data_IF_320148668254
#
_entry.id   IF_320148668254
#
_cell.length_a   1.000
_cell.length_b   1.000
_cell.length_c   1.000
_cell.angle_alpha   90.00
_cell.angle_beta   90.00
_cell.angle_gamma   90.00
#
_symmetry.space_group_name_H-M   'P 1'
#
loop_
_entity.id
_entity.type
_entity.pdbx_description
1 polymer ?
#
# COMPACT_ATOMS: atom_id res chain seq x y z
N UNK A 1 -27.01 -32.59 -14.69
CA UNK A 1 -26.74 -33.35 -13.27
C UNK A 1 -25.68 -32.09 -12.66
N UNK A 2 -26.31 -31.37 -12.03
CA UNK A 2 -25.24 -30.54 -11.27
C UNK A 2 -25.27 -30.78 -9.82
N UNK A 3 -24.04 -31.32 -9.72
CA UNK A 3 -23.25 -31.63 -8.67
C UNK A 3 -23.16 -30.61 -7.79
N UNK A 4 -23.90 -30.86 -6.71
CA UNK A 4 -24.07 -29.64 -5.26
C UNK A 4 -22.63 -30.35 -4.97
N UNK A 5 -21.44 -29.48 -4.34
CA UNK A 5 -20.20 -29.49 -3.70
C UNK A 5 -20.82 -29.32 -2.05
N UNK A 6 -21.55 -29.97 -1.38
CA UNK A 6 -22.11 -30.09 0.06
C UNK A 6 -20.59 -29.36 0.41
N UNK A 7 -20.54 -28.24 1.29
CA UNK A 7 -19.52 -27.74 1.69
C UNK A 7 -19.53 -28.58 3.35
N UNK A 8 -18.12 -29.40 3.36
CA UNK A 8 -18.19 -30.39 4.55
C UNK A 8 -18.04 -29.45 5.20
N UNK A 9 -18.87 -29.15 6.76
CA UNK A 9 -18.56 -28.71 8.00
C UNK A 9 -16.81 -29.06 8.44
N UNK A 10 -16.40 -30.00 8.11
CA UNK A 10 -14.94 -30.08 8.41
C UNK A 10 -13.95 -29.61 7.55
N UNK A 11 -14.30 -28.58 6.55
CA UNK A 11 -13.49 -28.04 6.22
C UNK A 11 -13.42 -26.55 6.18
N UNK A 12 -12.59 -26.07 7.27
CA UNK A 12 -12.44 -24.58 7.43
C UNK A 12 -12.69 -23.44 6.42
N UNK A 13 -11.87 -24.11 5.24
CA UNK A 13 -11.81 -22.64 4.35
C UNK A 13 -13.43 -22.68 3.18
N UNK A 14 -13.70 -23.74 3.11
CA UNK A 14 -15.04 -23.79 2.58
C UNK A 14 -16.07 -23.94 3.35
N UNK A 15 -16.03 -23.64 4.67
CA UNK A 15 -17.01 -22.98 5.36
C UNK A 15 -17.95 -22.29 5.03
N UNK A 16 -17.75 -20.94 4.57
CA UNK A 16 -18.38 -19.99 3.87
C UNK A 16 -17.71 -20.65 2.33
N UNK A 17 -18.76 -20.83 1.74
CA UNK A 17 -18.72 -20.80 0.27
C UNK A 17 -18.23 -19.53 -1.00
N UNK A 18 -16.73 -19.98 -1.84
CA UNK A 18 -16.68 -18.84 -2.46
C UNK A 18 -17.56 -18.51 -3.10
N UNK A 19 -17.49 -16.63 -3.20
CA UNK A 19 -18.22 -15.89 -3.48
C UNK A 19 -18.72 -16.52 -5.56
N UNK A 20 -19.54 -15.97 -6.23
CA UNK A 20 -20.02 -16.55 -7.52
C UNK A 20 -18.92 -15.92 -8.36
N UNK A 21 -18.88 -16.08 -9.80
CA UNK A 21 -17.67 -15.88 -10.32
C UNK A 21 -17.20 -14.14 -10.81
N UNK A 22 -18.69 -13.78 -11.08
CA UNK A 22 -19.26 -12.05 -11.37
C UNK A 22 -18.79 -11.53 -10.12
N UNK A 23 -19.58 -11.82 -8.88
CA UNK A 23 -19.38 -10.87 -7.37
C UNK A 23 -17.30 -11.08 -7.27
N UNK A 24 -16.81 -12.08 -7.27
CA UNK A 24 -15.26 -12.13 -7.07
C UNK A 24 -14.64 -11.16 -8.24
N UNK A 25 -14.64 -11.28 -9.40
CA UNK A 25 -14.61 -10.22 -10.38
C UNK A 25 -14.15 -8.73 -10.15
N UNK A 26 -15.73 -8.50 -9.90
CA UNK A 26 -16.01 -7.02 -9.30
C UNK A 26 -15.03 -6.63 -8.41
N UNK A 27 -15.39 -7.31 -7.08
CA UNK A 27 -14.38 -6.99 -6.11
C UNK A 27 -12.77 -7.02 -5.78
N UNK A 28 -12.29 -8.10 -6.75
CA UNK A 28 -10.91 -7.98 -7.02
C UNK A 28 -10.59 -6.62 -7.99
N UNK A 29 -11.24 -6.79 -9.13
CA UNK A 29 -10.91 -5.33 -9.49
C UNK A 29 -11.14 -4.20 -9.05
N UNK A 30 -12.16 -3.98 -7.79
CA UNK A 30 -12.03 -2.54 -7.25
C UNK A 30 -11.09 -2.99 -6.24
N UNK A 31 -10.59 -3.78 -5.68
CA UNK A 31 -9.36 -3.96 -4.97
C UNK A 31 -8.27 -3.31 -5.77
N UNK A 32 -7.78 -4.09 -6.69
CA UNK A 32 -6.63 -3.26 -7.41
C UNK A 32 -7.14 -1.61 -8.25
N UNK A 33 -8.17 -1.53 -8.13
CA UNK A 33 -8.26 0.20 -7.95
C UNK A 33 -8.20 1.14 -6.93
N UNK A 34 -8.07 0.31 -5.79
CA UNK A 34 -8.02 1.12 -4.38
C UNK A 34 -6.50 0.30 -3.79
N UNK A 35 -5.89 -0.41 -4.24
CA UNK A 35 -4.59 -0.70 -3.95
C UNK A 35 -3.32 -0.76 -4.62
N UNK A 36 -2.01 -0.46 -3.72
CA UNK A 36 -1.02 -1.08 -4.90
C UNK A 36 -0.06 -1.62 -3.94
N UNK A 37 0.41 -2.52 -4.19
CA UNK A 37 2.12 -3.26 -3.51
C UNK A 37 2.87 -2.24 -3.72
N UNK A 38 4.06 -2.40 -2.13
CA UNK A 38 5.27 -2.16 -2.32
C UNK A 38 6.14 -2.06 -3.66
N UNK A 39 6.04 -3.11 -4.01
CA UNK A 39 7.12 -3.70 -5.39
C UNK A 39 6.25 -2.87 -6.19
N UNK A 40 5.38 -2.55 -6.76
CA UNK A 40 4.98 -1.68 -8.17
C UNK A 40 5.30 -0.49 -7.57
N UNK A 41 5.07 0.28 -6.58
CA UNK A 41 4.87 1.53 -5.76
C UNK A 41 6.64 1.99 -5.99
N UNK A 42 7.95 0.89 -5.40
CA UNK A 42 9.21 0.64 -6.04
C UNK A 42 9.61 1.22 -7.07
N UNK A 43 9.00 0.08 -8.13
CA UNK A 43 9.34 0.21 -9.54
C UNK A 43 8.99 1.55 -10.20
N UNK A 44 7.91 2.28 -9.69
CA UNK A 44 7.14 2.57 -10.27
C UNK A 44 7.88 4.32 -9.95
N UNK A 45 9.16 4.56 -8.74
CA UNK A 45 9.82 5.58 -8.29
C UNK A 45 10.74 5.16 -8.87
N UNK A 46 11.49 4.30 -9.26
CA UNK A 46 12.75 3.94 -9.85
C UNK A 46 12.94 4.19 -11.18
N UNK A 47 11.67 4.02 -12.06
CA UNK A 47 11.64 4.50 -13.12
C UNK A 47 11.96 6.00 -13.55
N UNK A 48 12.77 6.35 -15.06
CA UNK A 48 12.73 7.23 -15.54
C UNK A 48 11.63 8.27 -15.64
N UNK A 49 11.73 9.49 -15.58
CA UNK A 49 10.24 10.28 -15.38
C UNK A 49 9.47 11.01 -13.95
N UNK A 50 8.54 11.24 -14.09
CA UNK A 50 7.11 11.53 -13.36
C UNK A 50 6.77 10.55 -12.84
N UNK A 51 6.11 9.96 -11.96
CA UNK A 51 5.92 8.73 -11.84
C UNK A 51 4.18 8.64 -11.63
N UNK A 52 3.60 10.20 -12.35
CA UNK A 52 1.96 10.67 -12.05
C UNK A 52 1.54 10.37 -11.10
N UNK A 53 2.17 9.94 -9.87
CA UNK A 53 1.26 10.01 -7.84
C UNK A 53 2.78 10.68 -7.04
N UNK A 54 2.09 11.06 -5.96
CA UNK A 54 2.57 10.99 -4.69
C UNK A 54 2.98 9.93 -4.07
N UNK A 55 3.78 9.64 -3.25
CA UNK A 55 3.49 8.95 -1.77
C UNK A 55 3.54 9.58 -0.33
N UNK A 56 2.51 9.33 -0.20
CA UNK A 56 2.31 9.93 1.67
C UNK A 56 2.46 9.26 2.82
N UNK A 57 3.18 9.91 3.47
CA UNK A 57 3.42 9.04 4.99
C UNK A 57 1.90 9.73 5.78
N UNK A 58 1.54 8.59 6.19
CA UNK A 58 0.42 9.12 7.54
C UNK A 58 0.58 9.03 8.81
N UNK A 59 2.26 8.52 8.90
CA UNK A 59 2.28 8.12 10.41
C UNK A 59 2.79 9.58 11.10
N UNK A 60 3.31 9.59 12.19
CA UNK A 60 3.94 10.50 13.31
C UNK A 60 5.34 10.47 12.80
N UNK A 61 5.37 12.25 12.95
CA UNK A 61 6.81 12.70 12.77
C UNK A 61 7.87 11.50 13.58
N UNK A 62 7.35 11.20 15.08
CA UNK A 62 8.66 10.25 15.45
C UNK A 62 8.92 8.68 14.42
N UNK A 63 8.17 8.48 13.56
CA UNK A 63 7.38 7.42 12.47
C UNK A 63 8.57 7.60 11.53
N UNK A 64 8.34 9.09 11.12
CA UNK A 64 9.40 9.25 9.88
C UNK A 64 10.18 9.65 10.20
N UNK A 65 10.47 10.05 11.44
CA UNK A 65 12.34 10.08 11.53
C UNK A 65 12.96 8.99 11.89
N UNK A 66 12.35 7.94 11.90
CA UNK A 66 12.63 6.64 12.25
C UNK A 66 12.93 5.85 10.84
N UNK A 67 12.39 6.38 9.79
CA UNK A 67 12.39 5.71 8.29
C UNK A 67 11.32 6.49 7.67
N UNK A 68 11.37 6.53 6.14
CA UNK A 68 10.62 6.73 5.51
C UNK A 68 10.88 6.52 3.96
N UNK A 69 9.84 6.23 3.13
CA UNK A 69 10.12 6.04 1.22
C UNK A 69 10.67 7.49 0.90
N UNK A 70 11.87 7.11 0.58
CA UNK A 70 12.06 8.53 -0.42
C UNK A 70 10.98 9.15 -1.67
N UNK A 71 11.36 10.37 -1.32
CA UNK A 71 10.60 11.37 -1.65
C UNK A 71 9.10 11.41 -1.54
N UNK A 72 8.37 10.17 -0.15
CA UNK A 72 7.47 10.53 0.38
C UNK A 72 7.14 12.06 0.59
N UNK A 73 5.84 12.49 0.66
CA UNK A 73 5.67 13.49 2.04
C UNK A 73 4.62 13.22 2.78
N UNK A 74 5.12 13.84 3.77
CA UNK A 74 5.12 13.01 5.62
C UNK A 74 3.75 14.35 5.41
N UNK A 75 2.79 13.80 5.46
CA UNK A 75 1.58 14.18 6.59
C UNK A 75 0.52 13.49 7.42
N UNK A 76 0.80 13.44 8.62
CA UNK A 76 0.10 12.45 9.54
C UNK A 76 -1.78 12.93 9.53
N UNK A 77 -2.17 11.59 9.61
CA UNK A 77 -3.67 11.64 9.11
C UNK A 77 -4.09 12.62 9.74
N UNK A 78 -3.77 12.92 11.22
CA UNK A 78 -4.57 13.95 11.98
C UNK A 78 -4.71 15.19 11.41
N UNK A 79 -3.61 15.41 10.06
CA UNK A 79 -3.81 16.95 9.99
C UNK A 79 -3.94 16.71 8.42
N UNK A 80 -4.50 15.84 7.78
CA UNK A 80 -4.89 15.78 6.55
C UNK A 80 -6.16 16.73 6.41
N UNK A 81 -7.13 16.69 7.16
CA UNK A 81 -8.03 17.91 6.69
C UNK A 81 -7.43 19.67 6.82
N UNK A 82 -6.95 20.00 7.64
CA UNK A 82 -6.01 21.30 7.65
C UNK A 82 -5.21 21.41 6.34
N UNK A 83 -4.68 20.56 6.13
CA UNK A 83 -3.11 20.63 5.66
C UNK A 83 -2.70 20.23 4.18
N UNK A 84 -3.63 19.25 3.69
CA UNK A 84 -3.75 18.44 2.41
C UNK A 84 -3.74 19.12 1.05
N UNK A 85 -4.64 20.34 1.19
CA UNK A 85 -4.75 21.16 0.38
C UNK A 85 -3.58 22.40 -0.04
N UNK A 86 -2.84 22.91 0.45
CA UNK A 86 -1.66 23.26 0.95
C UNK A 86 -0.61 22.62 0.16
N UNK A 87 -0.55 21.34 0.27
CA UNK A 87 0.46 20.65 0.27
C UNK A 87 0.37 19.33 -0.98
N UNK A 88 -0.71 19.26 -1.67
CA UNK A 88 -1.20 18.26 -2.53
C UNK A 88 -1.96 18.94 -3.73
N UNK A 89 -1.31 18.47 -4.92
CA UNK A 89 -2.37 19.04 -6.02
C UNK A 89 -4.06 17.87 -6.16
N UNK A 90 -4.34 18.26 -6.08
CA UNK A 90 -5.88 17.42 -6.04
C UNK A 90 -5.96 16.53 -7.36
N UNK A 91 -4.91 17.31 -8.73
CA UNK A 91 -5.10 16.49 -10.08
C UNK A 91 -4.18 15.34 -10.13
N UNK A 92 -3.08 15.61 -9.05
CA UNK A 92 -2.28 14.30 -9.20
C UNK A 92 -3.04 13.05 -7.64
N UNK A 93 -2.65 12.06 -7.93
CA UNK A 93 -3.27 10.73 -7.83
C UNK A 93 -1.93 10.30 -6.12
N UNK A 94 -3.10 10.08 -4.72
CA UNK A 94 -1.77 9.94 -3.64
C UNK A 94 -1.87 8.13 -3.22
N UNK A 95 -0.81 7.87 -3.10
CA UNK A 95 -0.83 6.63 -2.60
C UNK A 95 -0.50 6.78 -1.09
N UNK A 96 -1.09 6.54 -0.47
CA UNK A 96 -1.08 6.42 0.89
C UNK A 96 -0.48 5.40 1.61
N UNK A 97 0.38 5.56 3.03
CA UNK A 97 1.30 4.19 3.71
C UNK A 97 1.26 4.71 4.98
N UNK A 98 0.90 3.02 5.62
CA UNK A 98 1.26 3.29 7.30
C UNK A 98 2.85 2.51 7.77
N UNK A 99 2.06 1.80 9.06
CA UNK A 99 3.49 1.06 9.68
C UNK A 99 3.33 -0.48 8.48
N UNK A 100 2.78 -0.72 8.38
CA UNK A 100 2.41 -2.41 7.46
C UNK A 100 0.95 -3.21 7.68
N UNK A 101 0.81 -4.10 7.38
CA UNK A 101 -0.08 -4.90 7.43
C UNK A 101 -1.70 -4.98 8.09
N UNK A 102 -0.61 -5.00 9.79
CA UNK A 102 -1.76 -4.73 11.10
C UNK A 102 -1.90 -3.37 11.47
N UNK A 103 -1.59 -2.01 10.83
CA UNK A 103 -1.76 -0.76 10.57
C UNK A 103 -2.96 -0.22 9.77
N UNK A 104 -4.44 0.44 10.33
CA UNK A 104 -5.44 0.93 9.52
C UNK A 104 -4.89 2.36 9.47
N UNK A 105 -4.07 3.05 9.70
CA UNK A 105 -3.44 4.17 9.54
C UNK A 105 -3.67 4.71 7.41
N UNK A 106 -3.17 4.40 7.05
CA UNK A 106 -3.50 4.33 5.48
C UNK A 106 -4.64 4.01 5.13
N UNK A 107 -5.66 3.25 5.63
CA UNK A 107 -6.70 3.28 5.36
C UNK A 107 -7.40 4.44 5.69
N UNK A 108 -7.02 5.03 7.30
CA UNK A 108 -7.94 6.46 7.49
C UNK A 108 -7.35 7.62 6.18
N UNK A 109 -5.71 7.71 6.46
CA UNK A 109 -5.75 8.67 5.32
C UNK A 109 -6.59 8.40 4.05
N UNK A 110 -5.93 7.43 3.59
CA UNK A 110 -7.17 7.36 2.02
C UNK A 110 -8.33 7.82 2.54
N UNK A 111 -9.26 7.57 3.15
CA UNK A 111 -10.62 8.20 3.52
C UNK A 111 -10.77 9.39 3.75
N UNK A 112 -9.68 10.29 4.26
CA UNK A 112 -10.04 11.28 4.67
C UNK A 112 -9.25 12.16 3.52
N UNK A 113 -8.41 11.85 2.55
CA UNK A 113 -8.28 12.13 1.24
C UNK A 113 -9.41 11.66 0.69
N UNK A 114 -9.66 11.48 0.04
CA UNK A 114 -11.00 10.92 -0.67
C UNK A 114 -12.05 11.85 -0.32
N UNK A 115 -12.40 11.75 0.73
CA UNK A 115 -13.97 12.88 1.28
C UNK A 115 -13.37 14.41 0.87
N UNK A 116 -11.97 14.41 0.42
CA UNK A 116 -11.41 16.08 0.10
C UNK A 116 -11.48 15.83 -1.24
N UNK A 117 -11.80 15.02 -1.74
CA UNK A 117 -11.55 14.83 -3.11
C UNK A 117 -10.40 14.51 -4.19
N UNK A 118 -9.57 13.94 -3.45
CA UNK A 118 -8.44 13.24 -3.69
C UNK A 118 -8.80 11.74 -4.82
N UNK A 119 -8.03 11.35 -5.84
CA UNK A 119 -8.09 10.09 -6.11
C UNK A 119 -6.48 9.48 -5.54
N UNK A 120 -7.01 8.50 -4.73
CA UNK A 120 -6.01 7.86 -4.05
C UNK A 120 -5.93 5.83 -3.72
N UNK A 121 -4.92 5.77 -3.41
CA UNK A 121 -4.80 4.18 -3.61
C UNK A 121 -4.08 3.78 -2.20
N UNK A 122 -4.21 2.96 -1.40
CA UNK A 122 -3.66 2.73 0.04
C UNK A 122 -2.41 1.95 -0.50
N UNK A 123 -1.06 1.66 -0.25
CA UNK A 123 -0.01 0.66 -0.29
C UNK A 123 0.55 -0.48 0.40
N UNK A 124 0.14 -1.44 0.21
CA UNK A 124 -0.64 -2.66 1.10
C UNK A 124 0.90 -3.14 1.91
N UNK A 125 0.97 -3.12 2.84
CA UNK A 125 2.49 -4.07 3.41
C UNK A 125 3.14 -2.49 4.04
N UNK A 126 2.57 -1.49 3.79
CA UNK A 126 3.61 -0.13 4.29
C UNK A 126 4.99 -0.69 4.55
N UNK A 127 5.71 0.99 5.24
CA UNK A 127 6.81 0.76 5.58
C UNK A 127 7.61 -0.43 5.81
N UNK A 128 7.06 -1.56 6.60
CA UNK A 128 6.98 -2.46 7.23
C UNK A 128 8.00 -3.74 6.02
N UNK A 129 6.56 -3.91 4.73
CA UNK A 129 7.18 -4.46 3.82
C UNK A 129 8.27 -3.80 2.74
N UNK A 130 8.38 -2.49 2.53
CA UNK A 130 9.03 -1.80 2.12
C UNK A 130 10.15 -1.73 2.48
N UNK A 131 10.93 -2.06 3.97
CA UNK A 131 11.96 -2.05 4.29
C UNK A 131 12.20 -3.84 4.24
N UNK A 132 11.59 -4.87 4.33
CA UNK A 132 11.32 -6.23 4.64
C UNK A 132 11.59 -6.80 2.75
N UNK A 133 11.28 -6.15 2.04
CA UNK A 133 11.48 -6.40 0.33
C UNK A 133 12.57 -5.82 -0.02
N UNK A 134 13.92 -4.79 1.03
CA UNK A 134 15.26 -4.18 0.14
C UNK A 134 15.15 -3.08 -0.11
N UNK A 135 13.92 -2.38 0.01
CA UNK A 135 14.06 -1.21 -1.09
C UNK A 135 14.69 -0.10 0.08
N UNK A 136 15.30 0.86 -0.68
CA UNK A 136 15.97 1.71 0.00
C UNK A 136 15.09 3.29 0.65
N UNK A 137 14.99 3.33 1.83
CA UNK A 137 14.30 4.11 2.62
C UNK A 137 15.48 5.49 3.36
N UNK A 138 14.52 6.90 3.49
CA UNK A 138 15.29 7.89 4.49
C UNK A 138 15.29 8.13 5.61
N UNK A 139 16.57 8.52 6.50
CA UNK A 139 16.12 8.69 8.18
C UNK A 139 16.90 9.79 8.17
N UNK A 140 17.35 10.58 8.87
CA UNK A 140 18.38 12.05 9.51
C UNK A 140 19.51 11.39 9.10
N UNK A 141 19.81 10.12 8.72
CA UNK A 141 21.29 10.42 8.84
C UNK A 141 21.53 9.79 7.12
N UNK A 142 20.47 9.67 6.78
CA UNK A 142 20.54 9.43 4.90
C UNK A 142 20.19 8.09 4.35
N UNK A 143 20.23 7.93 2.92
CA UNK A 143 19.56 6.61 2.61
C UNK A 143 20.32 5.58 3.15
N UNK A 144 19.11 4.42 3.68
CA UNK A 144 19.19 3.05 4.12
C UNK A 144 18.92 2.08 3.44
N UNK A 145 19.53 1.03 3.32
CA UNK A 145 18.68 -0.72 3.30
C UNK A 145 18.95 -1.92 3.68
N UNK A 146 17.76 -2.23 4.12
CA UNK A 146 17.93 -3.71 4.33
C UNK A 146 17.83 -4.83 3.51
N UNK A 147 18.57 -6.03 3.86
CA UNK A 147 18.80 -7.20 2.80
C UNK A 147 17.26 -7.78 3.50
N UNK A 148 17.09 -7.95 1.90
CA UNK A 148 15.59 -8.34 1.21
C UNK A 148 15.37 -9.63 2.13
N UNK A 149 14.08 -10.00 3.04
CA UNK A 149 13.53 -10.72 3.57
C UNK A 149 13.04 -12.51 2.53
N UNK A 150 13.50 -13.36 2.72
CA UNK A 150 13.37 -14.30 1.81
C UNK A 150 11.94 -14.76 1.96
N UNK A 151 11.48 -14.43 2.81
CA UNK A 151 9.71 -14.25 2.97
C UNK A 151 9.17 -13.72 2.34
N UNK A 152 9.32 -11.90 1.50
CA UNK A 152 8.91 -11.39 1.27
C UNK A 152 8.61 -11.34 -0.33
N UNK A 153 10.29 -11.39 -0.66
CA UNK A 153 10.57 -11.57 -2.08
C UNK A 153 12.00 -12.45 -2.37
N UNK A 154 11.85 -12.74 -3.70
CA UNK A 154 13.05 -13.24 -4.34
C UNK A 154 14.59 -12.42 -3.60
N UNK A 155 15.47 -13.39 -2.97
CA UNK A 155 16.73 -12.69 -2.98
C UNK A 155 17.88 -12.35 -3.85
N UNK A 156 17.58 -13.31 -4.69
CA UNK A 156 18.61 -12.72 -6.42
C UNK A 156 17.66 -12.13 -7.45
N UNK A 157 16.70 -11.69 -7.46
CA UNK A 157 15.65 -11.05 -8.65
C UNK A 157 15.43 -9.37 -7.97
N UNK A 158 15.16 -8.71 -8.56
CA UNK A 158 14.41 -7.42 -8.40
C UNK A 158 13.17 -7.32 -9.11
N UNK A 159 12.52 -8.39 -9.13
CA UNK A 159 11.11 -8.85 -9.51
C UNK A 159 10.44 -9.69 -8.59
N UNK A 160 9.17 -8.92 -7.62
CA UNK A 160 8.76 -9.92 -7.15
C UNK A 160 8.32 -11.34 -7.40
N UNK A 161 8.16 -11.64 -8.73
CA UNK A 161 8.04 -13.02 -9.49
C UNK A 161 6.32 -13.23 -9.41
N UNK A 162 5.47 -11.85 -9.13
CA UNK A 162 4.06 -12.04 -9.18
C UNK A 162 4.08 -11.41 -10.37
#
# INVERSE_FOLDING_TARGET
>A
MTSQLTASAANPVLRVPPAAPAAAAAYFGASLAFHADVSDVAAALAADGDPGFVVLDSRSTASWDQGHVPGAIHLPTALIAEQARDLLDPAVPVVTYCWGPGCNGATRAALALAELGYQVKEMLGGFEYWAREGFEFETWEGRERRTADALTAPVESDDCGC
#
